data_IF_223711518313
#
_entry.id   IF_223711518313
#
_cell.length_a   1.000
_cell.length_b   1.000
_cell.length_c   1.000
_cell.angle_alpha   90.00
_cell.angle_beta   90.00
_cell.angle_gamma   90.00
#
_symmetry.space_group_name_H-M   'P 1'
#
loop_
_entity.id
_entity.type
_entity.pdbx_description
1 polymer ?
#
# COMPACT_ATOMS: atom_id res chain seq x y z
N UNK A 1 -16.32 35.49 21.70
CA UNK A 1 -15.24 34.69 22.17
C UNK A 1 -15.39 33.84 22.90
N UNK A 2 -14.72 32.59 22.14
CA UNK A 2 -14.89 31.22 23.19
C UNK A 2 -13.42 30.96 24.29
N UNK A 3 -13.76 30.81 25.22
CA UNK A 3 -12.65 30.41 26.36
C UNK A 3 -12.48 29.54 26.14
N UNK A 4 -10.92 29.00 25.51
CA UNK A 4 -10.54 27.60 25.03
C UNK A 4 -9.79 26.71 25.81
N UNK A 5 -10.87 25.87 27.31
CA UNK A 5 -10.15 25.50 28.08
C UNK A 5 -8.87 24.06 27.70
N UNK A 6 -8.99 23.39 27.04
CA UNK A 6 -8.14 22.92 26.42
C UNK A 6 -6.90 23.24 26.17
N UNK A 7 -6.39 24.68 25.69
CA UNK A 7 -5.27 25.39 26.27
C UNK A 7 -4.39 25.03 27.48
N UNK A 8 -5.18 25.28 28.51
CA UNK A 8 -5.19 25.54 30.37
C UNK A 8 -5.08 24.53 30.43
N UNK A 9 -5.78 23.06 30.22
CA UNK A 9 -5.65 21.60 30.81
C UNK A 9 -6.25 20.93 29.68
N UNK A 10 -5.35 20.10 28.50
CA UNK A 10 -5.59 19.01 27.52
C UNK A 10 -6.07 17.74 28.55
N UNK A 11 -6.37 17.69 29.68
CA UNK A 11 -6.98 16.36 30.58
C UNK A 11 -8.31 16.40 31.08
N UNK A 12 -8.85 17.83 30.67
CA UNK A 12 -10.23 18.15 30.59
C UNK A 12 -10.80 17.38 30.10
N UNK A 13 -11.61 16.38 30.70
CA UNK A 13 -13.01 15.74 29.98
C UNK A 13 -14.35 16.59 30.63
N UNK A 14 -14.43 16.86 31.86
CA UNK A 14 -15.98 17.35 32.05
C UNK A 14 -15.63 18.67 32.01
N UNK A 15 -16.70 19.49 31.75
CA UNK A 15 -16.73 20.94 31.67
C UNK A 15 -18.11 21.27 31.87
N UNK A 16 -18.72 22.42 32.40
CA UNK A 16 -20.05 22.93 31.97
C UNK A 16 -19.87 24.54 31.41
N UNK A 17 -20.74 24.87 30.64
CA UNK A 17 -20.80 25.72 29.53
C UNK A 17 -22.04 26.93 29.27
N UNK A 18 -22.63 27.97 29.41
CA UNK A 18 -23.18 28.16 28.54
C UNK A 18 -23.87 28.07 27.45
N UNK A 19 -25.39 27.92 26.73
CA UNK A 19 -25.13 27.69 25.12
C UNK A 19 -25.34 29.13 24.89
N UNK A 20 -24.73 29.85 23.50
CA UNK A 20 -24.86 31.23 23.59
C UNK A 20 -25.82 31.72 22.63
N UNK A 21 -25.55 30.50 21.25
CA UNK A 21 -26.63 30.03 20.07
C UNK A 21 -26.82 28.90 19.87
N UNK A 22 -27.78 28.99 19.22
CA UNK A 22 -27.90 27.26 18.71
C UNK A 22 -28.79 27.38 16.98
N UNK A 23 -28.36 27.41 16.26
CA UNK A 23 -29.02 27.49 15.09
C UNK A 23 -29.02 26.11 13.87
N UNK A 24 -30.04 25.85 13.06
CA UNK A 24 -29.72 24.91 12.28
C UNK A 24 -28.86 24.76 11.31
N UNK A 25 -28.25 23.82 11.15
CA UNK A 25 -27.33 23.38 10.08
C UNK A 25 -28.04 21.80 9.28
N UNK A 26 -28.52 22.15 8.24
CA UNK A 26 -29.53 21.01 8.06
C UNK A 26 -29.82 19.72 8.46
N UNK A 27 -29.80 19.00 8.56
CA UNK A 27 -30.33 17.28 9.93
C UNK A 27 -29.53 18.11 11.11
N UNK A 28 -28.44 18.53 11.62
CA UNK A 28 -27.77 19.12 12.79
C UNK A 28 -28.21 20.24 13.14
N UNK A 29 -27.49 20.57 14.21
CA UNK A 29 -27.53 22.26 14.48
C UNK A 29 -25.96 22.65 15.01
N UNK A 30 -25.74 23.94 14.83
CA UNK A 30 -24.50 24.40 15.46
C UNK A 30 -24.29 25.55 16.77
N UNK A 31 -24.09 24.52 17.58
CA UNK A 31 -23.71 25.72 19.00
C UNK A 31 -22.43 25.95 18.93
N UNK A 32 -22.63 27.23 19.25
CA UNK A 32 -21.67 28.46 19.89
C UNK A 32 -21.86 28.25 21.87
N UNK A 33 -20.70 28.26 22.38
CA UNK A 33 -20.59 28.21 23.96
C UNK A 33 -19.72 29.48 24.19
N UNK A 34 -19.68 29.70 25.41
CA UNK A 34 -19.14 30.47 26.40
C UNK A 34 -17.33 30.13 26.31
N UNK A 35 -17.56 29.02 26.80
CA UNK A 35 -16.32 28.30 27.13
C UNK A 35 -16.41 26.83 26.50
N UNK A 36 -14.97 26.24 26.06
CA UNK A 36 -14.86 25.12 25.26
C UNK A 36 -14.50 23.98 26.00
N UNK A 37 -14.13 22.52 26.36
CA UNK A 37 -12.81 21.89 26.10
C UNK A 37 -12.46 20.98 25.32
N UNK A 38 -13.23 21.26 24.06
CA UNK A 38 -13.87 20.26 22.87
C UNK A 38 -12.89 20.96 21.66
N UNK A 39 -11.84 20.24 21.40
CA UNK A 39 -10.24 20.69 20.37
C UNK A 39 -11.14 20.40 18.74
N UNK A 40 -11.07 21.72 18.34
CA UNK A 40 -11.60 21.87 17.00
C UNK A 40 -10.62 21.45 15.93
N UNK A 41 -11.04 21.27 14.66
CA UNK A 41 -10.14 20.46 13.66
C UNK A 41 -8.81 21.81 14.03
N UNK A 42 -7.58 21.97 13.61
CA UNK A 42 -7.06 22.56 13.35
C UNK A 42 -5.39 21.69 13.60
N UNK A 43 -4.08 22.12 12.65
CA UNK A 43 -2.84 21.95 12.46
C UNK A 43 -2.82 20.52 12.08
N UNK A 44 -3.36 19.62 11.87
CA UNK A 44 -3.59 18.82 11.23
C UNK A 44 -4.10 17.84 12.33
N UNK A 45 -4.81 18.00 13.63
CA UNK A 45 -5.35 17.18 14.27
C UNK A 45 -6.82 17.49 14.63
N UNK A 46 -7.71 16.51 13.86
CA UNK A 46 -8.88 16.47 14.10
C UNK A 46 -9.54 16.65 15.47
N UNK A 47 -10.52 17.28 15.02
CA UNK A 47 -11.81 17.63 16.30
C UNK A 47 -12.29 16.28 17.46
N UNK A 48 -12.15 16.76 18.30
CA UNK A 48 -13.25 15.84 19.51
C UNK A 48 -14.32 15.57 19.10
N UNK A 49 -14.83 14.52 19.74
CA UNK A 49 -16.24 14.09 19.95
C UNK A 49 -16.70 14.15 21.36
N UNK A 50 -18.20 14.38 21.42
CA UNK A 50 -18.85 13.70 22.93
C UNK A 50 -19.99 13.93 22.95
N UNK A 51 -20.60 14.62 23.93
CA UNK A 51 -21.99 14.99 24.59
C UNK A 51 -21.76 16.30 25.21
N UNK A 52 -22.75 17.28 24.67
CA UNK A 52 -23.12 18.43 25.67
C UNK A 52 -24.72 18.24 25.62
N UNK A 53 -24.43 18.09 27.32
CA UNK A 53 -25.79 17.48 27.39
C UNK A 53 -26.16 16.42 27.10
N UNK A 54 -27.27 15.77 26.04
CA UNK A 54 -28.09 14.72 26.02
C UNK A 54 -28.05 14.91 24.01
N UNK A 55 -27.22 16.04 23.57
CA UNK A 55 -26.63 16.01 22.16
C UNK A 55 -25.59 15.43 21.89
N UNK A 56 -24.82 14.42 21.09
CA UNK A 56 -23.79 14.14 20.51
C UNK A 56 -23.19 15.11 19.47
N UNK A 57 -22.30 15.85 19.73
CA UNK A 57 -20.83 16.61 19.19
C UNK A 57 -20.19 15.52 17.77
N UNK A 58 -20.85 16.02 16.98
CA UNK A 58 -20.50 15.20 15.50
C UNK A 58 -19.43 15.78 14.89
N UNK A 59 -19.20 17.65 14.93
CA UNK A 59 -18.17 18.49 14.79
C UNK A 59 -17.41 19.72 15.16
N UNK A 60 -16.33 20.14 15.49
CA UNK A 60 -15.73 21.37 15.90
C UNK A 60 -15.09 22.04 15.21
N UNK A 61 -15.00 22.96 15.09
CA UNK A 61 -14.50 23.55 14.05
C UNK A 61 -14.31 25.32 14.75
N UNK A 62 -13.44 26.29 14.29
CA UNK A 62 -13.19 27.59 14.22
C UNK A 62 -13.21 28.67 13.76
N UNK A 63 -14.07 29.60 13.88
CA UNK A 63 -14.25 30.94 13.05
C UNK A 63 -13.99 32.02 12.83
N UNK A 64 -13.21 32.51 13.07
CA UNK A 64 -11.94 33.69 13.86
C UNK A 64 -11.98 33.46 15.25
N UNK A 65 -12.51 33.84 16.31
CA UNK A 65 -12.17 33.79 17.84
C UNK A 65 -13.35 32.60 18.30
N UNK A 66 -14.33 32.24 17.42
CA UNK A 66 -15.05 31.27 18.40
C UNK A 66 -14.78 30.03 18.16
N UNK A 67 -15.63 29.14 18.28
CA UNK A 67 -15.89 27.31 18.44
C UNK A 67 -16.87 27.25 18.22
N UNK A 68 -17.45 26.66 17.11
CA UNK A 68 -18.38 26.82 16.78
C UNK A 68 -18.41 24.20 16.97
N UNK A 69 -19.81 24.06 17.70
CA UNK A 69 -19.65 22.63 18.14
C UNK A 69 -21.21 22.12 16.92
N UNK A 70 -20.83 21.12 16.41
CA UNK A 70 -22.50 20.40 14.95
C UNK A 70 -22.86 19.60 16.14
N UNK A 71 -24.00 19.54 16.47
CA UNK A 71 -24.36 18.39 17.88
C UNK A 71 -25.72 17.81 16.67
N UNK A 72 -26.35 16.91 17.55
CA UNK A 72 -27.22 15.96 17.07
C UNK A 72 -28.49 16.23 17.07
N UNK A 73 -28.84 17.25 18.50
CA UNK A 73 -29.72 17.50 18.56
C UNK A 73 -29.88 19.18 19.47
N UNK A 74 -30.96 20.47 18.73
CA UNK A 74 -30.86 21.36 19.64
C UNK A 74 -30.63 21.41 20.90
N UNK A 75 -29.75 23.08 21.70
CA UNK A 75 -30.05 23.32 22.81
C UNK A 75 -30.76 24.51 23.11
N UNK A 76 -31.29 24.48 23.84
CA UNK A 76 -31.82 25.90 24.33
C UNK A 76 -30.67 27.15 24.58
N UNK A 77 -30.83 27.97 23.71
CA UNK A 77 -30.08 29.23 24.26
C UNK A 77 -30.40 29.83 25.63
N UNK A 78 -29.12 30.39 26.37
CA UNK A 78 -28.95 30.91 27.45
C UNK A 78 -29.07 29.36 28.46
N UNK A 79 -29.26 28.51 28.42
CA UNK A 79 -29.11 27.23 28.95
C UNK A 79 -27.30 26.49 29.36
N UNK A 80 -27.46 26.08 30.22
CA UNK A 80 -26.61 25.57 30.96
C UNK A 80 -26.15 24.06 30.28
N UNK A 81 -25.32 23.83 30.29
CA UNK A 81 -25.23 22.62 29.59
C UNK A 81 -23.61 22.05 30.14
N UNK A 82 -23.67 20.57 29.96
CA UNK A 82 -22.52 19.85 30.72
C UNK A 82 -22.02 19.20 29.74
N UNK A 83 -20.60 19.26 29.35
CA UNK A 83 -20.23 18.67 28.35
C UNK A 83 -18.91 17.44 28.97
N UNK A 84 -19.11 16.21 27.95
CA UNK A 84 -18.07 14.93 28.13
C UNK A 84 -17.47 14.92 27.07
N UNK A 85 -15.79 15.12 27.17
CA UNK A 85 -15.09 14.72 26.22
C UNK A 85 -14.77 13.19 26.04
N UNK A 86 -14.84 12.83 24.59
CA UNK A 86 -14.62 11.11 24.09
C UNK A 86 -13.39 10.71 24.57
N UNK A 87 -12.78 10.87 25.58
CA UNK A 87 -11.35 10.80 26.32
C UNK A 87 -10.27 9.66 25.64
N UNK A 88 -10.99 8.67 24.89
CA UNK A 88 -9.99 7.97 24.11
C UNK A 88 -9.38 8.21 23.09
N UNK A 89 -10.34 8.78 22.28
CA UNK A 89 -10.34 10.10 21.01
C UNK A 89 -9.42 10.50 21.20
N UNK A 90 -9.45 11.96 22.56
CA UNK A 90 -8.97 12.83 22.42
C UNK A 90 -6.98 12.41 22.57
N UNK A 91 -6.98 11.42 23.88
CA UNK A 91 -5.80 10.75 24.05
C UNK A 91 -4.81 10.92 23.37
N UNK A 92 -5.49 9.67 22.17
CA UNK A 92 -4.89 8.86 21.09
C UNK A 92 -4.44 9.76 20.13
N UNK A 93 -5.25 10.91 19.57
CA UNK A 93 -4.97 12.02 18.69
C UNK A 93 -3.80 13.07 19.70
N UNK A 94 -3.65 13.36 20.77
CA UNK A 94 -2.51 13.67 21.58
C UNK A 94 -1.30 12.72 21.69
N UNK A 95 -1.36 11.35 21.35
CA UNK A 95 -0.41 10.67 21.38
C UNK A 95 0.10 10.62 19.74
N UNK A 96 -0.76 11.30 18.95
CA UNK A 96 -0.52 10.88 17.77
C UNK A 96 0.53 12.14 17.52
N UNK A 97 0.06 13.31 17.88
CA UNK A 97 0.62 14.86 17.71
C UNK A 97 1.52 14.87 18.21
N UNK A 98 2.14 14.41 19.15
CA UNK A 98 2.88 14.28 19.92
C UNK A 98 4.27 13.63 19.41
N UNK A 99 3.47 12.29 18.90
CA UNK A 99 4.83 11.60 17.89
C UNK A 99 5.20 12.15 17.04
N UNK A 100 4.29 12.85 16.07
CA UNK A 100 5.16 13.59 15.23
C UNK A 100 6.05 14.77 15.25
N UNK A 101 6.00 15.53 16.44
CA UNK A 101 7.17 16.70 17.29
C UNK A 101 8.02 15.91 17.61
N UNK A 102 8.20 14.56 18.11
CA UNK A 102 9.06 13.73 18.13
C UNK A 102 9.67 13.08 17.26
N UNK A 103 9.14 12.90 16.15
CA UNK A 103 9.09 12.66 14.94
C UNK A 103 10.26 13.57 13.94
N UNK A 104 9.31 14.63 13.83
CA UNK A 104 10.23 15.70 12.62
C UNK A 104 11.43 16.19 13.66
N UNK A 105 11.42 16.46 15.24
CA UNK A 105 12.54 16.84 15.72
C UNK A 105 13.84 15.69 15.44
N UNK A 106 13.82 14.31 15.69
CA UNK A 106 14.51 13.12 14.91
C UNK A 106 15.21 13.37 13.40
N UNK A 107 14.14 13.63 12.72
CA UNK A 107 14.60 13.65 11.60
C UNK A 107 15.19 15.42 11.05
N UNK A 108 14.99 15.77 11.57
CA UNK A 108 15.65 17.45 11.73
C UNK A 108 16.83 17.45 12.13
N UNK A 109 17.31 16.50 13.27
CA UNK A 109 18.66 16.25 14.22
C UNK A 109 19.10 15.53 12.90
N UNK A 110 18.79 14.31 12.36
CA UNK A 110 19.72 12.71 12.06
C UNK A 110 19.95 13.78 10.64
N UNK A 111 18.95 14.39 9.84
CA UNK A 111 18.93 14.21 8.56
C UNK A 111 18.85 15.57 7.91
N UNK A 112 18.25 16.83 8.82
CA UNK A 112 18.41 18.12 8.41
C UNK A 112 16.87 18.31 7.96
N UNK A 113 16.21 16.98 7.64
CA UNK A 113 15.04 16.95 7.17
C UNK A 113 13.70 18.51 8.02
N UNK A 114 13.25 18.93 7.06
CA UNK A 114 12.13 19.91 7.39
C UNK A 114 10.65 20.03 7.18
N UNK A 115 10.26 19.28 8.21
CA UNK A 115 8.78 19.16 8.56
C UNK A 115 7.40 20.39 7.80
N UNK A 116 6.56 19.75 6.16
CA UNK A 116 5.67 20.65 5.71
C UNK A 116 4.46 20.34 5.76
N UNK A 117 3.97 19.17 6.10
CA UNK A 117 2.92 18.77 7.29
C UNK A 117 2.29 17.66 7.16
N UNK A 118 1.17 17.49 8.58
CA UNK A 118 0.87 16.56 9.50
C UNK A 118 -0.42 16.74 8.82
N UNK A 119 -0.39 15.40 8.94
CA UNK A 119 -2.36 14.55 9.05
C UNK A 119 -2.22 13.12 9.90
N UNK A 120 -3.33 13.67 11.06
CA UNK A 120 -3.85 12.45 11.49
C UNK A 120 -5.33 12.08 11.34
N UNK A 121 -4.87 10.88 10.98
CA UNK A 121 -6.23 10.20 10.52
C UNK A 121 -6.88 8.99 11.69
N UNK A 122 -7.79 8.48 11.74
CA UNK A 122 -8.10 7.55 12.48
C UNK A 122 -7.26 6.24 12.76
N UNK A 123 -6.59 6.00 11.36
CA UNK A 123 -5.59 4.56 11.66
C UNK A 123 -3.88 4.92 11.38
N UNK A 124 -3.35 5.87 10.41
CA UNK A 124 -2.42 5.80 10.13
C UNK A 124 -1.97 7.36 10.15
N UNK A 125 -1.12 8.14 11.07
CA UNK A 125 -0.87 9.49 11.05
C UNK A 125 0.56 9.81 9.99
N UNK A 126 0.65 10.53 9.29
CA UNK A 126 2.03 10.95 8.36
C UNK A 126 2.25 12.35 8.52
N UNK A 127 3.39 12.56 8.43
CA UNK A 127 4.14 13.15 8.34
C UNK A 127 5.00 14.01 7.01
N UNK A 128 4.68 14.69 5.88
CA UNK A 128 5.19 15.42 4.70
C UNK A 128 6.52 16.02 4.97
N UNK A 129 7.84 15.76 4.76
CA UNK A 129 8.81 16.34 4.99
C UNK A 129 9.63 16.62 3.87
N UNK A 130 10.08 18.10 3.51
CA UNK A 130 11.35 17.97 2.54
C UNK A 130 12.75 17.47 3.17
N UNK A 131 13.68 17.41 2.18
CA UNK A 131 14.95 16.55 2.22
C UNK A 131 15.67 17.39 1.89
N UNK A 132 16.71 17.55 2.32
CA UNK A 132 17.91 18.67 1.93
C UNK A 132 18.43 18.27 0.08
N UNK A 133 18.64 18.97 -0.37
CA UNK A 133 19.24 18.65 -1.51
C UNK A 133 20.03 17.26 -1.98
N UNK A 134 19.83 16.79 -2.48
CA UNK A 134 20.81 15.46 -2.93
C UNK A 134 19.90 14.00 -2.33
N UNK A 135 19.36 14.28 -1.13
CA UNK A 135 18.67 13.41 -0.54
C UNK A 135 17.15 12.61 -1.16
N UNK A 136 17.14 11.63 -1.59
CA UNK A 136 16.26 11.07 -2.73
C UNK A 136 15.39 10.06 -1.77
N UNK A 137 16.19 9.21 -0.93
CA UNK A 137 15.73 8.08 0.05
C UNK A 137 15.48 8.64 1.17
N UNK A 138 15.01 8.04 2.36
CA UNK A 138 15.49 7.62 3.58
C UNK A 138 15.44 5.99 3.29
N UNK A 139 16.43 5.34 4.00
CA UNK A 139 17.09 4.02 3.89
C UNK A 139 16.37 3.25 5.80
N UNK A 140 16.31 1.97 5.57
CA UNK A 140 15.79 1.47 6.63
C UNK A 140 16.69 1.47 8.35
N UNK A 141 17.93 1.60 7.67
CA UNK A 141 18.53 2.10 8.97
C UNK A 141 18.30 3.52 9.43
N UNK A 142 18.45 4.45 8.61
CA UNK A 142 17.94 5.87 9.19
C UNK A 142 16.16 6.03 9.88
N UNK A 143 15.58 4.99 9.24
CA UNK A 143 14.33 4.96 9.92
C UNK A 143 14.65 4.48 11.38
N UNK A 144 15.41 3.24 11.55
CA UNK A 144 15.67 2.66 12.55
C UNK A 144 16.00 3.98 13.93
N UNK A 145 17.28 4.66 13.42
CA UNK A 145 17.74 5.40 14.42
C UNK A 145 17.08 6.57 14.79
N UNK A 146 15.77 6.81 13.78
CA UNK A 146 14.63 8.11 14.15
C UNK A 146 13.86 7.14 15.30
N UNK A 147 13.75 6.42 14.88
CA UNK A 147 12.67 5.46 15.64
C UNK A 147 13.09 5.10 16.97
N UNK A 148 14.68 4.95 17.40
CA UNK A 148 15.36 4.70 18.79
C UNK A 148 15.41 5.98 19.26
N UNK A 149 16.15 7.06 18.79
CA UNK A 149 16.00 8.49 18.93
C UNK A 149 14.69 8.57 19.87
N UNK A 150 13.88 8.34 18.90
CA UNK A 150 12.22 9.43 19.73
C UNK A 150 11.92 7.88 20.50
N UNK A 151 12.24 6.30 20.47
CA UNK A 151 11.86 6.09 21.77
C UNK A 151 12.91 5.55 23.03
N UNK A 152 13.75 6.37 22.69
CA UNK A 152 14.46 6.79 23.91
C UNK A 152 13.87 7.95 24.99
N UNK A 153 13.71 8.61 24.05
CA UNK A 153 12.69 10.09 24.62
C UNK A 153 11.66 9.13 25.30
N UNK A 154 10.66 8.36 24.84
CA UNK A 154 9.54 8.04 25.79
C UNK A 154 10.08 7.11 26.79
N UNK A 155 11.28 6.39 26.82
CA UNK A 155 11.69 5.54 28.04
C UNK A 155 12.33 6.39 28.75
N UNK A 156 12.73 7.38 28.70
CA UNK A 156 13.23 8.47 29.73
C UNK A 156 12.06 9.32 30.27
N UNK A 157 10.93 9.12 29.75
CA UNK A 157 9.84 9.85 30.01
C UNK A 157 9.63 11.74 29.90
N UNK A 158 10.68 12.36 29.24
CA UNK A 158 11.13 13.48 28.96
C UNK A 158 9.75 14.29 29.28
N UNK A 159 9.74 15.64 29.86
CA UNK A 159 8.82 16.25 30.09
C UNK A 159 7.49 17.20 28.80
N UNK A 160 6.51 17.28 28.40
CA UNK A 160 6.05 17.94 27.26
C UNK A 160 5.73 19.27 27.63
N UNK A 161 6.15 20.57 27.71
CA UNK A 161 5.42 21.95 28.39
C UNK A 161 4.86 22.54 27.73
N UNK A 162 3.81 22.99 27.56
CA UNK A 162 2.75 23.96 26.39
C UNK A 162 2.61 25.51 27.12
N UNK A 163 2.92 26.21 26.77
CA UNK A 163 2.90 27.38 27.46
C UNK A 163 2.68 28.53 26.17
N UNK A 164 1.73 30.01 26.54
CA UNK A 164 2.16 31.46 25.83
C UNK A 164 3.15 31.74 26.34
N UNK A 165 4.63 32.60 25.36
CA UNK A 165 5.30 33.09 26.26
C UNK A 165 5.28 34.37 25.53
N UNK A 166 5.55 35.46 26.66
CA UNK A 166 5.76 36.71 26.34
C UNK A 166 6.47 37.20 25.05
N UNK A 167 6.24 38.29 24.41
CA UNK A 167 6.65 38.50 22.67
C UNK A 167 7.99 38.57 22.96
N UNK A 168 8.72 39.02 24.07
CA UNK A 168 10.30 39.19 24.42
C UNK A 168 11.06 37.82 24.53
N UNK A 169 10.18 36.62 25.26
CA UNK A 169 11.25 35.25 25.51
C UNK A 169 10.80 35.06 24.40
N UNK A 170 9.79 34.41 23.42
CA UNK A 170 9.87 34.03 21.80
C UNK A 170 10.14 34.66 20.94
N UNK A 171 11.00 35.98 20.95
CA UNK A 171 12.20 36.07 20.12
C UNK A 171 13.57 35.40 20.46
N UNK A 172 13.74 34.72 21.37
CA UNK A 172 14.88 34.07 22.13
C UNK A 172 14.83 32.66 22.34
N UNK A 173 13.34 31.76 21.97
CA UNK A 173 13.23 30.72 21.81
C UNK A 173 14.19 29.81 20.91
N UNK A 174 14.70 28.99 21.25
CA UNK A 174 15.64 28.08 19.79
C UNK A 174 14.33 27.28 18.94
N UNK A 175 13.14 27.78 18.37
CA UNK A 175 12.20 27.06 17.88
C UNK A 175 13.10 26.36 16.52
N UNK A 176 12.63 25.00 16.29
CA UNK A 176 13.08 24.35 14.96
C UNK A 176 12.30 24.95 13.76
N UNK A 177 11.12 25.33 13.71
CA UNK A 177 10.42 26.18 12.92
C UNK A 177 9.96 27.33 13.35
N UNK A 178 10.02 28.92 12.46
CA UNK A 178 9.06 29.81 12.57
C UNK A 178 7.53 29.37 13.13
N UNK A 179 7.34 30.58 14.02
CA UNK A 179 5.64 30.74 14.20
C UNK A 179 4.93 31.22 12.90
N UNK A 180 3.73 30.65 12.43
CA UNK A 180 3.24 31.04 10.87
C UNK A 180 2.02 31.75 11.72
N UNK A 181 2.11 32.30 13.32
CA UNK A 181 1.24 33.53 13.66
C UNK A 181 2.07 34.14 14.61
N UNK A 182 1.62 35.59 14.94
CA UNK A 182 2.61 36.52 14.91
C UNK A 182 1.78 37.02 16.56
N UNK A 183 0.64 36.43 16.67
CA UNK A 183 -0.16 36.85 17.84
C UNK A 183 -0.36 35.70 18.80
N UNK A 184 -0.43 35.37 20.48
CA UNK A 184 -1.01 34.22 21.05
C UNK A 184 -0.24 33.35 20.81
N UNK A 185 0.94 33.19 20.29
CA UNK A 185 1.89 32.28 20.09
C UNK A 185 2.27 31.22 20.96
N UNK A 186 1.45 29.93 20.95
CA UNK A 186 1.62 29.05 22.02
C UNK A 186 2.77 27.81 21.53
N UNK A 187 3.73 27.71 22.54
CA UNK A 187 4.83 26.72 21.91
C UNK A 187 4.77 25.30 23.18
N UNK A 188 4.98 24.58 22.16
CA UNK A 188 5.36 23.13 22.73
C UNK A 188 6.93 22.82 22.68
N UNK A 189 7.61 22.53 24.13
CA UNK A 189 8.40 21.71 23.83
C UNK A 189 8.84 20.41 24.46
N UNK A 190 9.81 19.44 24.02
CA UNK A 190 9.53 18.06 24.74
C UNK A 190 10.81 17.93 24.99
N UNK A 191 11.06 17.57 26.00
CA UNK A 191 12.82 17.85 26.68
C UNK A 191 13.19 19.06 26.10
N UNK A 192 14.47 18.58 26.10
CA UNK A 192 15.35 19.83 25.66
C UNK A 192 15.75 19.68 24.26
N UNK A 193 15.12 18.85 23.41
CA UNK A 193 15.70 18.43 22.12
C UNK A 193 14.59 19.15 20.80
N UNK A 194 13.32 19.14 21.48
CA UNK A 194 12.45 19.68 20.55
C UNK A 194 11.51 21.11 20.74
N UNK A 195 11.62 21.81 20.09
CA UNK A 195 10.32 23.11 20.83
C UNK A 195 9.82 24.01 19.17
N UNK A 196 8.73 23.72 19.15
CA UNK A 196 7.90 24.37 18.31
C UNK A 196 6.63 25.13 18.13
N UNK A 197 6.27 26.25 17.92
CA UNK A 197 4.55 27.08 17.58
C UNK A 197 4.30 25.72 17.36
N UNK A 198 2.98 25.46 18.15
CA UNK A 198 1.91 24.66 17.83
C UNK A 198 0.82 24.69 18.89
N UNK A 199 -0.71 24.78 18.31
CA UNK A 199 -2.04 24.77 19.10
C UNK A 199 -2.92 23.57 19.34
N UNK A 200 -2.02 22.59 19.16
CA UNK A 200 -2.41 21.37 19.38
C UNK A 200 -2.68 20.68 20.77
N UNK A 201 -3.00 20.00 21.08
CA UNK A 201 -3.25 18.81 22.73
C UNK A 201 -2.11 18.15 22.54
N UNK A 202 -1.54 17.90 23.95
CA UNK A 202 -0.29 16.86 23.69
C UNK A 202 -0.02 16.55 25.43
N UNK A 203 0.30 15.46 25.45
CA UNK A 203 0.51 14.24 26.66
C UNK A 203 1.40 14.99 27.65
N UNK A 204 1.83 15.53 28.90
CA UNK A 204 2.37 16.17 30.01
C UNK A 204 3.66 15.19 29.52
N UNK A 205 3.63 13.99 29.61
CA UNK A 205 4.91 13.49 28.75
C UNK A 205 5.70 12.56 27.94
N UNK A 206 6.45 12.62 27.52
CA UNK A 206 6.67 11.45 26.42
C UNK A 206 6.36 9.99 26.65
N UNK A 207 6.57 9.70 27.84
CA UNK A 207 5.94 8.26 28.19
C UNK A 207 4.91 7.86 28.24
N UNK A 208 3.43 8.90 28.02
CA UNK A 208 2.51 8.67 28.15
C UNK A 208 1.97 8.07 26.60
N UNK A 209 2.84 8.59 25.65
CA UNK A 209 3.26 7.79 24.20
C UNK A 209 3.11 6.12 24.18
N UNK A 210 3.92 5.48 25.11
CA UNK A 210 4.20 4.54 25.48
C UNK A 210 5.36 3.83 24.55
N UNK A 211 4.88 3.63 22.60
CA UNK A 211 5.37 3.19 22.05
C UNK A 211 5.26 4.08 20.42
N UNK A 212 6.25 4.95 19.68
CA UNK A 212 6.18 5.15 18.33
C UNK A 212 6.70 4.39 17.43
N UNK A 213 6.06 3.95 16.33
CA UNK A 213 6.50 3.04 15.14
C UNK A 213 6.06 3.70 13.66
N UNK A 214 7.15 3.74 12.99
CA UNK A 214 6.91 4.28 11.90
C UNK A 214 6.90 3.23 10.32
N UNK A 215 5.67 3.14 10.17
CA UNK A 215 5.37 1.84 9.68
C UNK A 215 5.66 2.18 7.96
N UNK A 216 6.01 3.13 7.67
CA UNK A 216 6.84 3.50 5.72
C UNK A 216 6.99 4.63 5.57
N UNK A 217 8.30 4.62 4.81
CA UNK A 217 8.74 6.15 3.60
C UNK A 217 8.23 6.31 2.44
N UNK A 218 7.68 7.05 1.96
CA UNK A 218 7.44 6.94 0.41
C UNK A 218 8.17 8.19 -0.01
N UNK A 219 8.34 8.39 -1.50
CA UNK A 219 8.66 9.85 -1.81
C UNK A 219 6.85 10.33 -2.60
N UNK A 220 6.70 11.78 -2.21
CA UNK A 220 4.94 12.34 -2.67
C UNK A 220 5.42 13.33 -3.21
N UNK A 221 5.78 13.64 -4.73
CA UNK A 221 5.48 14.79 -5.10
C UNK A 221 6.33 15.88 -4.97
N UNK A 222 7.94 15.32 -4.73
CA UNK A 222 8.90 16.38 -4.25
C UNK A 222 9.47 16.39 -3.01
N UNK A 223 8.38 15.83 -2.03
CA UNK A 223 8.76 15.36 -0.37
C UNK A 223 8.49 13.78 0.06
N UNK A 224 9.38 13.68 1.00
CA UNK A 224 9.13 12.20 1.52
C UNK A 224 8.09 12.39 2.72
N UNK A 225 6.81 11.16 2.50
CA UNK A 225 6.32 10.64 3.29
C UNK A 225 5.99 9.66 4.45
N UNK A 226 6.38 10.31 5.00
CA UNK A 226 6.44 9.22 6.54
C UNK A 226 5.48 9.14 7.00
N UNK A 227 4.93 7.73 7.20
CA UNK A 227 3.56 7.20 8.21
C UNK A 227 3.64 6.50 9.46
N UNK A 228 3.58 6.77 10.34
CA UNK A 228 3.15 5.94 11.75
C UNK A 228 2.28 5.80 12.56
N UNK A 229 3.04 5.22 13.50
CA UNK A 229 1.25 5.31 14.67
C UNK A 229 2.10 5.15 16.28
N UNK A 230 1.42 5.52 16.74
CA UNK A 230 2.05 6.05 18.60
C UNK A 230 0.74 5.21 19.23
N UNK A 231 1.38 4.90 20.35
CA UNK A 231 0.47 4.83 21.60
C UNK A 231 -0.40 3.13 21.66
N UNK A 232 -1.63 2.96 21.85
CA UNK A 232 -2.29 2.19 21.63
C UNK A 232 -2.97 1.94 20.09
N UNK A 233 -2.26 2.18 19.14
CA UNK A 233 -2.00 2.45 17.74
C UNK A 233 -1.18 1.77 17.29
N UNK A 234 0.26 1.74 17.99
CA UNK A 234 1.35 1.07 18.01
C UNK A 234 1.34 -0.44 18.53
N UNK A 235 0.36 -0.39 19.40
CA UNK A 235 0.37 -1.93 19.99
C UNK A 235 -0.32 -3.02 19.38
N UNK A 236 -1.20 -2.12 19.06
CA UNK A 236 -2.74 -2.63 17.99
C UNK A 236 -1.52 -3.41 16.65
N UNK A 237 -0.60 -2.78 15.90
CA UNK A 237 0.11 -2.94 14.89
C UNK A 237 1.05 -4.13 15.49
N UNK A 238 2.07 -4.26 16.25
CA UNK A 238 2.45 -5.26 17.26
C UNK A 238 1.59 -6.40 17.23
N UNK A 239 0.82 -6.38 17.69
CA UNK A 239 -0.46 -7.79 18.38
C UNK A 239 -0.43 -8.13 16.72
N UNK A 240 -1.39 -7.26 15.53
CA UNK A 240 -1.36 -7.57 14.32
C UNK A 240 0.09 -8.53 13.86
N UNK A 241 0.97 -7.88 13.47
CA UNK A 241 2.32 -8.02 12.68
C UNK A 241 2.79 -9.66 13.70
N UNK A 242 2.75 -9.74 15.11
CA UNK A 242 3.34 -10.67 16.31
C UNK A 242 2.29 -11.78 15.38
N UNK A 243 0.94 -11.96 15.67
CA UNK A 243 0.09 -12.66 15.66
C UNK A 243 0.02 -13.79 14.02
N UNK A 244 0.43 -12.75 12.88
CA UNK A 244 0.50 -12.94 11.51
C UNK A 244 2.01 -13.63 11.31
N UNK A 245 3.15 -13.59 12.21
CA UNK A 245 4.16 -14.13 12.59
C UNK A 245 4.23 -15.47 13.01
N UNK A 246 3.62 -15.38 13.94
CA UNK A 246 3.28 -16.76 14.62
C UNK A 246 2.64 -17.81 13.84
N UNK A 247 1.15 -17.48 13.08
CA UNK A 247 0.43 -18.41 12.37
C UNK A 247 1.34 -18.66 11.34
N UNK A 248 2.12 -17.49 10.93
CA UNK A 248 3.35 -18.35 9.49
C UNK A 248 4.21 -19.20 10.53
N UNK A 249 4.91 -19.20 11.22
CA UNK A 249 5.82 -19.80 11.74
C UNK A 249 5.15 -21.62 12.21
N UNK A 250 3.94 -21.15 12.66
CA UNK A 250 2.85 -22.85 12.81
C UNK A 250 2.96 -23.48 12.09
N UNK A 251 2.42 -22.87 10.47
CA UNK A 251 2.27 -23.11 9.19
C UNK A 251 3.31 -24.43 8.41
N UNK A 252 4.45 -23.54 9.18
CA UNK A 252 5.94 -24.32 8.21
C UNK A 252 6.86 -25.14 9.81
N UNK A 253 5.59 -25.09 10.34
CA UNK A 253 6.47 -25.96 11.78
C UNK A 253 7.50 -25.39 12.07
N UNK A 254 8.34 -24.02 12.32
CA UNK A 254 9.28 -23.39 12.41
C UNK A 254 8.85 -22.70 14.36
N UNK A 255 10.12 -22.12 14.59
CA UNK A 255 9.66 -20.71 15.30
C UNK A 255 10.10 -19.71 14.79
N UNK A 256 9.75 -18.25 15.41
CA UNK A 256 9.88 -17.00 15.06
C UNK A 256 11.52 -16.95 14.12
N UNK A 257 12.61 -17.25 14.84
CA UNK A 257 13.88 -16.90 14.70
C UNK A 257 14.12 -18.37 13.51
N UNK A 258 13.58 -19.12 13.33
CA UNK A 258 13.95 -19.84 12.01
C UNK A 258 12.98 -19.42 11.08
N UNK A 259 12.20 -18.96 10.97
CA UNK A 259 10.58 -18.63 10.47
C UNK A 259 11.58 -18.51 8.93
N UNK A 260 12.37 -17.31 8.72
CA UNK A 260 12.86 -16.73 7.38
C UNK A 260 13.49 -18.02 6.55
N UNK A 261 14.09 -18.64 7.18
CA UNK A 261 15.11 -20.00 6.73
C UNK A 261 14.46 -20.99 6.17
N UNK A 262 12.58 -21.61 6.73
CA UNK A 262 11.71 -21.86 6.78
C UNK A 262 11.30 -21.93 5.51
N UNK A 263 10.86 -20.47 5.39
CA UNK A 263 10.26 -19.69 3.49
C UNK A 263 11.13 -19.82 2.63
N UNK A 264 12.62 -19.75 3.25
CA UNK A 264 13.52 -20.17 1.94
C UNK A 264 13.72 -21.74 1.23
N UNK A 265 13.44 -21.79 2.06
CA UNK A 265 13.85 -23.61 2.60
C UNK A 265 11.95 -23.78 1.06
N UNK A 266 11.01 -23.44 1.87
CA UNK A 266 9.92 -23.40 0.77
C UNK A 266 9.97 -23.42 -0.74
N UNK A 267 10.49 -22.02 -0.69
CA UNK A 267 10.93 -21.47 -1.97
C UNK A 267 11.46 -22.03 -2.93
N UNK A 268 12.87 -22.41 -2.28
CA UNK A 268 13.89 -23.59 -3.30
C UNK A 268 13.06 -24.92 -3.53
N UNK A 269 12.57 -25.22 -3.42
CA UNK A 269 11.76 -26.65 -2.66
C UNK A 269 10.54 -26.87 -3.96
N UNK A 270 9.59 -25.67 -3.63
CA UNK A 270 8.76 -25.16 -5.09
C UNK A 270 9.61 -24.65 -6.39
N UNK A 271 10.18 -24.42 -6.54
CA UNK A 271 11.21 -24.11 -7.51
C UNK A 271 11.85 -25.56 -8.22
N UNK A 272 12.06 -26.59 -7.32
CA UNK A 272 13.11 -27.40 -7.81
C UNK A 272 11.87 -28.94 -8.06
N UNK A 273 10.64 -28.57 -7.55
CA UNK A 273 9.60 -29.57 -8.09
C UNK A 273 8.92 -28.51 -9.16
N UNK A 274 8.98 -27.71 -9.38
CA UNK A 274 8.13 -27.22 -11.02
C UNK A 274 8.85 -27.35 -12.05
N UNK A 275 10.46 -27.40 -11.72
CA UNK A 275 11.42 -27.80 -12.51
C UNK A 275 11.22 -29.09 -12.96
N UNK A 276 11.07 -30.06 -12.21
CA UNK A 276 10.89 -31.23 -12.34
C UNK A 276 9.50 -31.99 -12.85
N UNK A 277 8.51 -31.31 -12.59
CA UNK A 277 7.63 -31.09 -13.16
C UNK A 277 7.46 -30.48 -14.83
N UNK A 278 7.61 -29.65 -15.18
CA UNK A 278 8.33 -29.41 -16.71
C UNK A 278 9.19 -30.18 -17.11
N UNK A 279 9.79 -30.54 -16.66
CA UNK A 279 10.96 -31.93 -17.30
C UNK A 279 10.04 -33.23 -17.59
N UNK A 280 9.14 -33.59 -16.80
CA UNK A 280 8.21 -34.68 -16.75
C UNK A 280 7.23 -34.77 -17.70
N UNK A 281 6.48 -33.59 -17.90
CA UNK A 281 5.79 -32.80 -18.65
C UNK A 281 6.70 -33.03 -20.36
N UNK A 282 7.89 -32.24 -20.66
CA UNK A 282 8.37 -32.41 -21.22
C UNK A 282 8.67 -33.85 -22.14
N UNK A 283 9.68 -35.12 -21.04
CA UNK A 283 9.38 -35.20 -21.53
C UNK A 283 8.27 -36.92 -21.96
N UNK A 284 7.22 -36.50 -21.44
CA UNK A 284 6.20 -37.04 -21.98
C UNK A 284 5.39 -36.88 -22.99
N UNK A 285 5.49 -35.44 -23.87
CA UNK A 285 5.32 -35.03 -24.82
C UNK A 285 6.03 -35.59 -25.71
N UNK A 286 7.03 -35.32 -25.69
CA UNK A 286 8.45 -35.73 -26.64
C UNK A 286 8.67 -37.13 -26.92
N UNK A 287 8.21 -38.35 -25.55
CA UNK A 287 8.18 -39.90 -26.32
C UNK A 287 6.89 -39.77 -27.53
N UNK A 288 6.09 -39.24 -27.70
CA UNK A 288 5.03 -39.21 -28.20
C UNK A 288 5.13 -39.44 -29.60
N UNK A 289 6.73 -38.54 -30.19
CA UNK A 289 7.12 -38.55 -31.14
C UNK A 289 6.71 -39.39 -32.46
N UNK A 290 7.42 -40.47 -31.80
CA UNK A 290 8.06 -41.97 -32.51
C UNK A 290 6.40 -42.13 -32.62
N UNK A 291 5.16 -42.33 -31.97
CA UNK A 291 4.09 -42.79 -32.16
C UNK A 291 3.58 -41.89 -33.34
N UNK A 292 3.29 -40.35 -33.14
CA UNK A 292 2.76 -39.73 -34.06
C UNK A 292 3.39 -39.84 -35.65
N UNK A 293 4.54 -39.85 -35.72
CA UNK A 293 5.10 -40.84 -36.90
C UNK A 293 5.01 -41.69 -37.22
N UNK A 294 4.35 -42.88 -36.85
CA UNK A 294 3.98 -44.18 -37.22
C UNK A 294 2.42 -44.11 -37.69
N UNK A 295 1.50 -43.08 -37.15
CA UNK A 295 0.25 -43.09 -37.15
C UNK A 295 0.28 -41.54 -38.59
N UNK A 296 1.41 -40.98 -38.67
CA UNK A 296 1.35 -39.94 -39.59
C UNK A 296 0.39 -40.26 -40.72
N UNK A 297 -0.77 -39.06 -41.69
CA UNK A 297 -1.13 -39.47 -42.54
C UNK A 297 -0.49 -39.41 -43.80
N UNK A 298 -0.79 -40.56 -45.06
CA UNK A 298 0.59 -40.49 -45.90
C UNK A 298 -0.33 -39.40 -47.03
N UNK A 299 0.16 -38.66 -47.65
CA UNK A 299 -0.32 -37.68 -48.61
C UNK A 299 -0.25 -38.53 -49.94
N UNK A 300 -0.97 -38.19 -50.83
CA UNK A 300 -0.76 -38.81 -51.96
C UNK A 300 0.57 -38.26 -52.95
N UNK A 301 1.35 -36.99 -52.53
CA UNK A 301 2.61 -37.29 -53.06
C UNK A 301 3.70 -37.61 -51.97
N UNK A 302 3.30 -38.44 -51.31
CA UNK A 302 4.22 -39.91 -50.00
C UNK A 302 4.46 -39.07 -48.96
N UNK A 303 3.80 -37.32 -48.36
CA UNK A 303 4.96 -36.71 -47.71
C UNK A 303 3.64 -37.50 -46.40
N UNK A 304 4.35 -37.44 -45.36
CA UNK A 304 3.22 -37.65 -44.20
C UNK A 304 2.85 -36.35 -43.12
N UNK A 305 1.75 -36.47 -43.31
CA UNK A 305 1.17 -35.26 -42.65
C UNK A 305 0.81 -35.46 -41.04
N UNK A 306 1.41 -34.84 -39.87
CA UNK A 306 0.78 -34.81 -38.38
C UNK A 306 0.28 -33.45 -38.19
N UNK A 307 -1.22 -33.79 -38.01
CA UNK A 307 -1.50 -32.38 -37.44
C UNK A 307 -2.74 -32.84 -36.37
N UNK A 308 -2.57 -32.22 -35.30
CA UNK A 308 -3.13 -32.47 -33.96
C UNK A 308 -2.83 -31.24 -32.80
N UNK A 309 -3.73 -31.22 -31.96
CA UNK A 309 -3.66 -30.55 -30.86
C UNK A 309 -2.64 -31.23 -29.68
N UNK A 310 -1.99 -30.85 -28.55
CA UNK A 310 -1.09 -30.94 -28.05
C UNK A 310 -0.85 -30.55 -26.75
N UNK A 311 -1.04 -31.11 -25.20
CA UNK A 311 -1.05 -30.34 -24.11
C UNK A 311 0.16 -29.73 -23.45
N UNK A 312 0.65 -28.85 -24.01
CA UNK A 312 1.71 -28.06 -24.48
C UNK A 312 2.25 -26.78 -24.56
N UNK A 313 3.24 -26.13 -24.29
CA UNK A 313 3.62 -24.84 -24.07
C UNK A 313 4.44 -24.23 -25.45
N UNK A 314 4.79 -23.45 -25.78
CA UNK A 314 5.23 -22.82 -26.79
C UNK A 314 6.42 -23.26 -26.96
N UNK A 315 7.14 -23.41 -26.12
CA UNK A 315 8.09 -23.71 -26.21
C UNK A 315 8.26 -25.54 -26.31
N UNK A 316 7.33 -25.87 -25.68
CA UNK A 316 7.48 -27.10 -26.09
C UNK A 316 6.46 -28.05 -27.48
N UNK A 317 6.15 -26.93 -28.06
CA UNK A 317 5.53 -27.46 -29.59
C UNK A 317 6.27 -27.08 -30.61
N UNK A 318 7.12 -26.60 -29.96
CA UNK A 318 8.54 -26.21 -30.96
C UNK A 318 9.38 -27.27 -31.12
N UNK A 319 9.87 -27.51 -29.67
CA UNK A 319 10.90 -28.75 -29.62
C UNK A 319 10.01 -29.98 -30.45
N UNK A 320 8.99 -30.25 -30.12
CA UNK A 320 8.47 -31.55 -30.49
C UNK A 320 8.22 -31.38 -32.06
N UNK A 321 7.44 -30.25 -32.46
CA UNK A 321 7.66 -29.83 -33.86
C UNK A 321 9.43 -29.82 -34.50
N UNK A 322 10.07 -29.07 -34.10
CA UNK A 322 11.71 -29.77 -34.46
C UNK A 322 11.72 -30.93 -34.37
N UNK A 323 11.56 -32.07 -33.61
CA UNK A 323 11.93 -33.32 -33.45
C UNK A 323 11.23 -34.60 -34.49
N UNK A 324 9.86 -33.83 -34.75
CA UNK A 324 9.46 -34.86 -35.77
C UNK A 324 9.67 -34.32 -37.62
N UNK A 325 10.00 -33.03 -38.10
CA UNK A 325 10.51 -32.82 -39.23
C UNK A 325 12.05 -32.95 -39.39
N UNK A 326 12.78 -33.30 -38.47
CA UNK A 326 14.19 -34.05 -38.31
C UNK A 326 14.08 -35.31 -39.43
N UNK A 327 12.77 -36.55 -39.35
CA UNK A 327 12.59 -37.17 -40.38
C UNK A 327 12.28 -36.72 -41.61
N UNK A 328 12.58 -37.04 -42.71
CA UNK A 328 12.38 -36.71 -43.93
C UNK A 328 10.69 -37.16 -44.55
N UNK A 329 10.38 -35.92 -45.21
CA UNK A 329 9.16 -35.88 -46.22
C UNK A 329 8.05 -36.27 -45.07
N UNK A 330 8.28 -35.36 -43.78
CA UNK A 330 7.38 -35.26 -42.89
C UNK A 330 7.02 -33.59 -42.71
N UNK A 331 5.31 -33.31 -42.53
CA UNK A 331 4.84 -31.67 -41.81
C UNK A 331 4.12 -32.44 -40.84
N UNK A 332 4.48 -31.27 -39.90
CA UNK A 332 4.13 -31.25 -38.59
C UNK A 332 3.64 -30.08 -38.30
N UNK A 333 2.00 -30.15 -37.77
CA UNK A 333 1.43 -29.03 -37.50
C UNK A 333 0.26 -29.09 -36.51
N UNK A 334 1.50 -28.50 -35.53
CA UNK A 334 1.15 -28.75 -34.04
C UNK A 334 0.33 -27.28 -33.59
N UNK A 335 -0.95 -27.68 -32.70
CA UNK A 335 -1.42 -26.96 -31.68
C UNK A 335 -1.54 -26.76 -30.54
N UNK A 336 -1.71 -25.87 -29.37
CA UNK A 336 -1.80 -26.04 -28.39
C UNK A 336 -3.25 -25.52 -27.41
N UNK A 337 -3.92 -25.73 -27.25
CA UNK A 337 -5.43 -24.68 -27.32
C UNK A 337 -5.39 -24.88 -25.42
N UNK A 338 -5.86 -23.42 -25.18
CA UNK A 338 -6.26 -22.88 -23.90
C UNK A 338 -7.69 -21.61 -23.86
N UNK A 339 -8.79 -22.64 -23.90
CA UNK A 339 -10.10 -21.75 -24.20
C UNK A 339 -10.30 -21.93 -25.45
N UNK A 340 -10.79 -20.46 -26.25
CA UNK A 340 -10.83 -20.12 -27.28
C UNK A 340 -9.97 -19.89 -27.96
N UNK A 341 -8.43 -20.09 -27.86
CA UNK A 341 -7.89 -19.90 -28.40
C UNK A 341 -6.59 -20.60 -28.29
N UNK A 342 -6.07 -20.69 -29.48
CA UNK A 342 -4.54 -21.58 -29.44
C UNK A 342 -3.53 -21.07 -30.22
N UNK A 343 -2.06 -21.73 -29.76
CA UNK A 343 -1.02 -21.70 -30.38
C UNK A 343 -0.49 -22.66 -31.04
N UNK A 344 0.44 -22.30 -32.31
CA UNK A 344 0.45 -23.15 -33.33
C UNK A 344 1.73 -22.94 -33.52
N UNK A 345 2.75 -24.39 -33.94
CA UNK A 345 3.83 -24.47 -34.54
C UNK A 345 3.50 -25.10 -35.58
N UNK A 346 4.30 -24.72 -36.93
CA UNK A 346 4.03 -25.47 -38.12
C UNK A 346 5.15 -25.77 -38.94
N UNK A 347 5.92 -27.13 -39.05
CA UNK A 347 6.66 -27.39 -39.68
C UNK A 347 7.18 -28.46 -40.67
N UNK A 348 7.89 -28.23 -41.35
CA UNK A 348 8.26 -29.48 -42.32
C UNK A 348 9.48 -29.92 -42.41
N UNK A 349 10.16 -31.01 -43.29
CA UNK A 349 11.30 -31.43 -43.60
C UNK A 349 12.17 -30.83 -44.66
N UNK A 350 12.98 -30.59 -44.75
CA UNK A 350 13.90 -29.66 -46.16
C UNK A 350 13.48 -30.20 -47.49
N UNK A 351 13.13 -32.03 -47.02
CA UNK A 351 12.90 -32.36 -48.51
C UNK A 351 11.32 -31.56 -49.31
N UNK A 352 10.42 -31.46 -48.26
CA UNK A 352 8.80 -30.79 -48.55
C UNK A 352 9.29 -29.28 -48.90
N UNK A 353 8.58 -29.25 -50.26
CA UNK A 353 8.71 -27.81 -50.95
C UNK A 353 7.26 -27.23 -50.57
N UNK A 354 7.02 -27.09 -49.23
CA UNK A 354 5.76 -26.45 -49.04
C UNK A 354 6.10 -24.77 -47.88
N UNK A 355 5.42 -23.65 -47.58
CA UNK A 355 5.65 -22.90 -47.33
C UNK A 355 4.82 -22.56 -46.30
N UNK A 356 5.26 -23.13 -45.19
CA UNK A 356 4.57 -23.07 -43.75
C UNK A 356 4.63 -21.87 -42.91
N UNK A 357 5.06 -20.58 -43.66
CA UNK A 357 5.18 -19.68 -42.92
C UNK A 357 3.74 -19.07 -43.68
N UNK A 358 3.94 -19.11 -44.94
CA UNK A 358 2.56 -18.20 -45.83
C UNK A 358 1.22 -19.08 -45.54
N UNK A 359 1.75 -20.83 -45.46
CA UNK A 359 0.36 -21.10 -44.90
C UNK A 359 -0.29 -20.86 -43.38
N UNK A 360 0.65 -21.27 -42.69
CA UNK A 360 0.41 -20.49 -41.23
C UNK A 360 -0.74 -19.01 -41.46
N UNK A 361 -0.12 -18.22 -41.96
CA UNK A 361 -0.32 -16.62 -41.83
C UNK A 361 -2.20 -16.51 -42.92
N UNK A 362 -2.15 -17.21 -43.52
CA UNK A 362 -3.32 -17.27 -44.34
C UNK A 362 -4.05 -17.89 -43.67
N UNK A 363 -4.40 -18.91 -43.54
CA UNK A 363 -5.04 -19.28 -41.93
C UNK A 363 -5.48 -18.74 -40.95
N UNK A 364 -4.35 -18.19 -40.38
CA UNK A 364 -4.39 -17.19 -39.14
C UNK A 364 -5.49 -16.24 -39.86
N UNK A 365 -5.12 -15.33 -40.40
CA UNK A 365 -5.85 -13.94 -40.99
C UNK A 365 -7.54 -14.59 -41.11
N UNK A 366 -7.52 -15.43 -42.26
CA UNK A 366 -8.94 -16.16 -42.35
C UNK A 366 -9.53 -16.22 -40.77
N UNK A 367 -9.39 -16.69 -40.19
CA UNK A 367 -9.78 -17.24 -38.61
C UNK A 367 -9.70 -16.36 -37.34
N UNK A 368 -9.05 -15.13 -37.36
CA UNK A 368 -9.22 -14.21 -36.62
C UNK A 368 -7.50 -14.44 -35.92
N UNK A 369 -6.61 -15.25 -36.07
CA UNK A 369 -5.33 -14.97 -35.53
C UNK A 369 -4.36 -14.46 -36.15
N UNK A 370 -3.18 -15.00 -35.59
CA UNK A 370 -1.50 -14.10 -35.93
C UNK A 370 -0.58 -15.02 -36.41
N UNK A 371 0.11 -15.23 -37.56
CA UNK A 371 1.15 -15.88 -37.84
C UNK A 371 1.87 -15.92 -38.94
N UNK A 372 2.94 -16.92 -38.85
CA UNK A 372 4.08 -16.64 -39.99
C UNK A 372 5.52 -17.27 -39.28
N UNK A 373 6.46 -16.98 -39.83
CA UNK A 373 7.89 -17.59 -39.65
C UNK A 373 8.68 -17.93 -41.52
N UNK A 374 9.53 -18.65 -41.79
CA UNK A 374 10.45 -19.39 -42.57
C UNK A 374 9.76 -20.24 -43.21
N UNK A 375 9.87 -20.23 -44.73
CA UNK A 375 9.33 -21.71 -45.22
C UNK A 375 9.11 -22.99 -44.44
N UNK A 376 10.42 -23.67 -43.98
CA UNK A 376 10.24 -24.50 -43.23
C UNK A 376 9.79 -24.51 -42.15
N UNK A 377 9.31 -23.31 -40.99
CA UNK A 377 9.18 -23.07 -40.01
C UNK A 377 8.10 -21.61 -39.18
N UNK A 378 7.11 -22.29 -38.91
CA UNK A 378 6.04 -21.10 -38.66
C UNK A 378 5.61 -21.00 -37.16
N UNK A 379 5.57 -20.26 -36.51
CA UNK A 379 4.18 -20.16 -35.11
C UNK A 379 3.62 -19.02 -35.36
N UNK A 380 2.75 -19.20 -34.30
CA UNK A 380 1.48 -18.64 -34.41
C UNK A 380 0.53 -18.71 -33.31
N UNK A 381 -0.57 -18.33 -33.16
CA UNK A 381 -1.78 -18.23 -32.67
C UNK A 381 -3.36 -17.35 -32.66
N UNK A 382 -4.53 -17.95 -31.98
CA UNK A 382 -5.80 -17.42 -32.72
C UNK A 382 -6.47 -18.78 -32.75
N UNK A 383 -7.82 -18.38 -33.25
CA UNK A 383 -9.20 -19.47 -33.09
C UNK A 383 -8.71 -20.79 -33.34
N UNK A 384 -9.08 -21.73 -32.53
CA UNK A 384 -8.92 -23.63 -32.45
C UNK A 384 -9.29 -23.80 -34.09
N UNK A 385 -9.92 -22.84 -34.97
CA UNK A 385 -10.63 -23.19 -36.41
C UNK A 385 -8.94 -23.07 -37.43
N UNK A 386 -7.86 -22.84 -37.00
CA UNK A 386 -7.07 -22.51 -37.96
C UNK A 386 -6.42 -23.94 -38.34
N UNK A 387 -6.27 -24.57 -37.29
CA UNK A 387 -5.49 -26.23 -37.49
C UNK A 387 -6.04 -26.86 -38.40
N UNK A 388 -7.57 -26.87 -38.26
CA UNK A 388 -8.57 -28.03 -39.45
C UNK A 388 -8.36 -27.10 -40.80
N UNK A 389 -8.32 -25.88 -40.91
CA UNK A 389 -8.35 -25.07 -42.31
C UNK A 389 -6.94 -25.21 -42.92
N UNK A 390 -5.91 -25.59 -42.02
CA UNK A 390 -4.42 -25.22 -42.37
C UNK A 390 -4.44 -27.12 -42.74
N UNK A 391 -4.98 -28.06 -42.39
CA UNK A 391 -5.34 -29.41 -42.71
C UNK A 391 -5.96 -29.14 -43.74
N UNK A 392 -6.75 -29.06 -44.35
CA UNK A 392 -7.72 -29.11 -45.52
C UNK A 392 -6.56 -28.25 -46.80
N UNK A 393 -6.41 -27.39 -46.09
CA UNK A 393 -5.50 -26.51 -47.08
C UNK A 393 -4.24 -27.40 -47.75
N UNK A 394 -3.62 -28.02 -46.87
CA UNK A 394 -2.84 -29.26 -47.17
C UNK A 394 -2.65 -30.33 -47.89
N UNK A 395 -4.34 -30.64 -47.81
CA UNK A 395 -5.16 -31.50 -48.25
C UNK A 395 -5.24 -31.46 -49.84
N UNK A 396 -5.08 -30.46 -50.10
CA UNK A 396 -6.49 -29.60 -51.24
C UNK A 396 -4.92 -28.94 -52.36
N UNK A 397 -3.56 -29.10 -51.47
CA UNK A 397 -2.81 -28.54 -52.49
C UNK A 397 -2.15 -29.73 -53.49
N UNK A 398 -2.00 -29.77 -54.84
CA UNK A 398 -1.74 -31.11 -55.75
C UNK A 398 -0.18 -30.46 -55.60
#
# INVERSE_FOLDING_TARGET
MTERLYYDNAYLTEFDAQVLVCRPNGNHYDVLLNRSAFYPTSGGQPFDTGMLGDARVIDVNVQGQVVWHTVTKPLSEGASVHGVINWARRFDHMQQHAADHMIAGALHRIMRGVTIGLHISEKISSIDVAMPEGVTRIYDEDVRRIELDVNDHIQRNVPIRCWFPPAEELQTLPLRKAPTVTEHVRIVAIGDDEMVACGGTHPSSAGQLGLVKILSVAPARGKMRVSFVAGQRALHDYFACSDAAHAAAERLSANLETLPASIDVLCSRLHTVETELNALKRDRVLSKAPQMLHDAEVLPDGTRLIAQFVDADASLLRDLTSMLIEEPGVIAMLGAQSGDQAIYVFGCSDEVRRDMGTLLRDCARQHGGKGGGRPSFAQGGGSPAILPAAIDAVRAAR
#
